data_IF_144245990757
#
_entry.id   IF_144245990757
#
_cell.length_a   1.000
_cell.length_b   1.000
_cell.length_c   1.000
_cell.angle_alpha   90.00
_cell.angle_beta   90.00
_cell.angle_gamma   90.00
#
_symmetry.space_group_name_H-M   'P 1'
#
loop_
_entity.id
_entity.type
_entity.pdbx_description
1 polymer ?
#
# COMPACT_ATOMS: atom_id res chain seq x y z
N UNK A 1 -25.50 -19.95 9.24
CA UNK A 1 -24.70 -21.01 9.62
C UNK A 1 -23.38 -19.87 10.05
N UNK A 2 -22.93 -20.19 11.48
CA UNK A 2 -21.30 -19.24 12.08
C UNK A 2 -20.53 -19.60 11.23
N UNK A 3 -19.48 -18.89 10.81
CA UNK A 3 -18.39 -19.30 10.48
C UNK A 3 -17.25 -20.01 11.79
N UNK A 4 -17.21 -21.39 11.63
CA UNK A 4 -16.93 -22.45 12.54
C UNK A 4 -15.25 -22.27 11.91
N UNK A 5 -14.61 -21.90 13.15
CA UNK A 5 -13.31 -21.23 12.91
C UNK A 5 -12.81 -20.94 14.50
N UNK A 6 -11.66 -21.89 14.84
CA UNK A 6 -10.90 -21.66 16.09
C UNK A 6 -10.19 -19.93 16.69
N UNK A 7 -10.44 -18.90 15.74
CA UNK A 7 -9.85 -18.01 16.01
C UNK A 7 -10.89 -17.01 16.47
N UNK A 8 -12.14 -17.61 15.97
CA UNK A 8 -13.52 -16.38 16.15
C UNK A 8 -14.45 -16.72 17.57
N UNK A 9 -14.02 -16.17 18.28
CA UNK A 9 -14.36 -15.52 20.16
C UNK A 9 -15.97 -14.46 19.58
N UNK A 10 -16.48 -14.52 18.83
CA UNK A 10 -17.43 -13.61 18.78
C UNK A 10 -18.18 -13.61 17.47
N UNK A 11 -19.54 -12.90 17.15
CA UNK A 11 -19.80 -13.06 15.82
C UNK A 11 -21.20 -12.39 15.73
N UNK A 12 -20.66 -11.44 14.66
CA UNK A 12 -21.79 -10.50 14.63
C UNK A 12 -23.14 -10.34 13.15
N UNK A 13 -23.70 -9.41 13.08
CA UNK A 13 -24.50 -9.63 11.32
C UNK A 13 -23.71 -8.91 10.21
N UNK A 14 -23.46 -10.31 9.36
CA UNK A 14 -22.63 -10.32 8.62
C UNK A 14 -20.75 -9.83 8.92
N UNK A 15 -20.78 -10.24 10.01
CA UNK A 15 -19.50 -10.07 10.17
C UNK A 15 -18.69 -11.41 11.97
N UNK A 16 -17.52 -11.46 11.93
CA UNK A 16 -16.90 -12.46 12.97
C UNK A 16 -15.94 -11.31 13.68
N UNK A 17 -15.71 -11.88 14.97
CA UNK A 17 -14.21 -11.25 15.78
C UNK A 17 -13.38 -12.39 16.16
N UNK A 18 -12.60 -11.40 15.89
CA UNK A 18 -11.06 -12.37 16.76
C UNK A 18 -10.20 -11.38 17.45
N UNK A 19 -10.12 -11.92 18.46
CA UNK A 19 -9.77 -11.45 19.93
C UNK A 19 -8.13 -11.89 19.88
N UNK A 20 -7.38 -11.03 20.17
CA UNK A 20 -6.07 -11.10 20.09
C UNK A 20 -5.50 -10.34 21.14
N UNK A 21 -4.39 -10.98 22.47
CA UNK A 21 -3.68 -9.81 23.30
C UNK A 21 -2.27 -10.17 22.60
N UNK A 22 -1.59 -10.41 21.45
CA UNK A 22 -0.05 -10.58 21.10
C UNK A 22 0.11 -9.27 20.87
N UNK A 23 1.28 -8.67 21.17
CA UNK A 23 2.19 -7.77 20.94
C UNK A 23 2.12 -6.94 19.79
N UNK A 24 2.22 -8.27 18.54
CA UNK A 24 2.85 -8.14 17.35
C UNK A 24 1.31 -9.57 16.59
N UNK A 25 0.65 -8.57 15.84
CA UNK A 25 -0.60 -9.47 15.08
C UNK A 25 -0.10 -9.51 13.37
N UNK A 26 0.58 -10.98 13.22
CA UNK A 26 1.02 -11.07 12.18
C UNK A 26 0.02 -12.27 11.50
N UNK A 27 0.24 -11.95 9.69
CA UNK A 27 -0.99 -12.87 9.41
C UNK A 27 -0.43 -14.59 9.25
N UNK A 28 -0.55 -15.35 10.32
CA UNK A 28 -0.30 -16.23 10.31
C UNK A 28 -1.18 -17.57 9.51
N UNK A 29 -0.89 -18.63 9.35
CA UNK A 29 -1.54 -19.85 8.97
C UNK A 29 -3.08 -19.81 9.18
N UNK A 30 -3.61 -19.26 10.13
CA UNK A 30 -4.56 -19.69 10.75
C UNK A 30 -5.61 -18.56 10.50
N UNK A 31 -4.82 -17.29 10.63
CA UNK A 31 -5.60 -16.35 10.30
C UNK A 31 -5.32 -15.85 9.11
N UNK A 32 -4.86 -16.66 8.00
CA UNK A 32 -4.57 -16.52 6.63
C UNK A 32 -6.33 -17.29 6.48
N UNK A 33 -6.38 -18.63 7.05
CA UNK A 33 -7.65 -19.55 6.92
C UNK A 33 -8.91 -18.56 7.17
N UNK A 34 -8.62 -17.88 8.43
CA UNK A 34 -10.32 -17.05 8.93
C UNK A 34 -10.59 -16.28 7.72
N UNK A 35 -9.77 -15.38 7.04
CA UNK A 35 -10.31 -14.45 6.10
C UNK A 35 -11.00 -15.38 4.91
N UNK A 36 -10.24 -16.57 4.64
CA UNK A 36 -10.64 -17.12 3.63
C UNK A 36 -12.32 -17.66 3.85
N UNK A 37 -12.05 -18.48 4.86
CA UNK A 37 -13.51 -18.69 5.40
C UNK A 37 -14.51 -17.82 5.48
N UNK A 38 -14.30 -16.71 6.22
CA UNK A 38 -15.05 -15.45 6.93
C UNK A 38 -15.53 -15.41 5.40
N UNK A 39 -14.57 -14.75 4.05
CA UNK A 39 -15.04 -14.78 2.65
C UNK A 39 -16.12 -15.63 2.24
N UNK A 40 -15.30 -16.88 2.03
CA UNK A 40 -16.81 -18.26 1.95
C UNK A 40 -17.89 -17.89 2.35
N UNK A 41 -18.19 -17.30 3.47
CA UNK A 41 -19.56 -17.59 4.25
C UNK A 41 -20.51 -16.26 3.90
N UNK A 42 -19.81 -14.97 3.57
CA UNK A 42 -20.03 -13.92 2.66
C UNK A 42 -19.55 -12.85 4.28
N UNK A 43 -18.54 -13.32 5.10
CA UNK A 43 -19.13 -12.41 6.37
C UNK A 43 -16.90 -11.79 6.59
N UNK A 44 -16.83 -10.20 7.13
CA UNK A 44 -16.15 -9.79 7.16
C UNK A 44 -15.64 -9.74 8.67
N UNK A 45 -13.90 -9.99 8.92
CA UNK A 45 -13.22 -10.42 9.88
C UNK A 45 -13.22 -8.45 10.53
N UNK A 46 -13.45 -8.90 11.85
CA UNK A 46 -13.03 -7.74 13.04
C UNK A 46 -12.07 -8.30 13.51
N UNK A 47 -10.55 -7.38 13.64
CA UNK A 47 -9.47 -8.22 14.47
C UNK A 47 -9.69 -7.21 15.83
N UNK A 48 -9.84 -7.71 17.04
CA UNK A 48 -10.02 -7.20 18.45
C UNK A 48 -8.79 -7.26 19.39
N UNK A 49 -7.93 -5.77 19.22
CA UNK A 49 -6.91 -5.66 20.01
C UNK A 49 -6.57 -4.85 20.92
N UNK A 50 -5.53 -5.35 22.43
CA UNK A 50 -5.16 -4.03 22.92
C UNK A 50 -4.56 -3.14 22.43
N UNK A 51 -4.11 -1.93 23.16
CA UNK A 51 -3.81 -0.58 22.15
C UNK A 51 -2.35 -0.84 22.42
N UNK A 52 -1.71 -1.63 23.07
CA UNK A 52 0.11 -1.90 22.61
C UNK A 52 0.44 -3.15 21.35
N UNK A 53 -0.77 -3.58 21.08
CA UNK A 53 -0.67 -4.54 20.04
C UNK A 53 -0.24 -3.36 18.68
N UNK A 54 0.31 -4.09 17.91
CA UNK A 54 0.45 -3.33 16.25
C UNK A 54 0.27 -4.53 15.48
N UNK A 55 0.25 -4.43 14.14
CA UNK A 55 -0.27 -5.14 12.95
C UNK A 55 1.27 -4.97 12.36
N UNK A 56 1.52 -6.23 11.18
CA UNK A 56 2.32 -6.40 10.50
C UNK A 56 1.77 -5.83 9.59
N UNK A 57 2.67 -5.46 8.24
CA UNK A 57 2.51 -5.06 7.46
C UNK A 57 1.27 -6.37 6.30
N UNK A 58 2.02 -7.21 5.88
CA UNK A 58 1.26 -8.07 5.48
C UNK A 58 -0.11 -8.68 5.81
N UNK A 59 -0.14 -8.39 7.55
CA UNK A 59 -1.48 -8.77 7.74
C UNK A 59 -2.72 -7.51 8.08
N UNK A 60 -2.09 -5.63 7.95
CA UNK A 60 -2.41 -5.07 7.37
C UNK A 60 -3.36 -4.87 6.23
N UNK A 61 -2.66 -5.19 5.57
CA UNK A 61 -3.11 -5.52 3.41
C UNK A 61 -4.01 -6.54 3.79
N UNK A 62 -4.17 -7.40 4.41
CA UNK A 62 -4.96 -8.57 3.94
C UNK A 62 -6.01 -7.74 5.06
N UNK A 63 -6.33 -7.26 6.10
CA UNK A 63 -7.56 -6.98 6.60
C UNK A 63 -7.97 -5.48 6.20
N UNK A 64 -7.39 -4.76 5.63
CA UNK A 64 -7.79 -3.86 4.13
C UNK A 64 -8.68 -4.59 2.98
N UNK A 65 -7.57 -5.39 2.20
CA UNK A 65 -8.24 -6.18 1.32
C UNK A 65 -9.16 -6.70 1.27
N UNK A 66 -9.68 -7.15 2.60
CA UNK A 66 -10.98 -8.29 2.69
C UNK A 66 -12.05 -7.18 3.32
N UNK A 67 -11.56 -5.74 3.55
CA UNK A 67 -12.79 -5.23 3.99
C UNK A 67 -13.47 -5.05 5.31
N UNK A 68 -11.80 -6.04 5.89
CA UNK A 68 -12.16 -6.40 7.25
C UNK A 68 -11.94 -5.13 8.07
N UNK A 69 -11.64 -5.14 9.85
CA UNK A 69 -11.78 -3.85 10.35
C UNK A 69 -10.66 -3.87 12.23
N UNK A 70 -10.42 -3.13 12.37
CA UNK A 70 -9.54 -3.30 13.43
C UNK A 70 -10.19 -2.39 14.47
N UNK A 71 -10.55 -2.88 15.43
CA UNK A 71 -10.58 -2.80 16.40
C UNK A 71 -9.78 -2.51 17.97
N UNK A 72 -9.64 -1.75 18.24
CA UNK A 72 -8.85 -1.53 19.75
C UNK A 72 -10.21 -1.26 20.73
N UNK A 73 -9.29 -2.10 21.61
CA UNK A 73 -9.98 -1.64 23.21
C UNK A 73 -9.03 -1.58 24.07
N UNK A 74 -9.12 0.15 24.60
CA UNK A 74 -7.94 0.40 25.72
C UNK A 74 -8.51 -0.60 26.86
N UNK A 75 -7.87 -0.14 28.10
CA UNK A 75 -7.72 -0.59 29.41
C UNK A 75 -8.91 -0.59 30.19
N UNK A 76 -9.80 0.55 30.01
CA UNK A 76 -10.94 0.94 30.89
C UNK A 76 -12.08 0.66 29.78
N UNK A 77 -11.86 -0.41 28.54
CA UNK A 77 -12.85 -1.19 27.67
C UNK A 77 -13.37 0.24 26.88
N UNK A 78 -13.02 1.44 27.05
CA UNK A 78 -12.99 2.21 25.31
C UNK A 78 -12.52 1.19 23.84
N UNK A 79 -13.55 0.89 23.06
CA UNK A 79 -13.30 0.88 22.03
C UNK A 79 -13.07 1.77 20.97
N UNK A 80 -12.16 1.53 20.27
CA UNK A 80 -11.79 2.81 18.87
C UNK A 80 -11.37 1.70 17.38
N UNK A 81 -11.62 2.67 16.28
CA UNK A 81 -11.23 2.02 15.32
C UNK A 81 -10.08 2.14 15.18
N UNK A 82 -8.87 0.86 14.80
CA UNK A 82 -7.29 1.23 15.18
C UNK A 82 -6.79 1.66 14.10
N UNK A 83 -7.63 2.23 12.80
CA UNK A 83 -6.66 3.00 11.53
C UNK A 83 -6.92 4.80 11.82
N UNK A 84 -8.04 5.25 11.92
CA UNK A 84 -8.73 6.46 12.42
C UNK A 84 -8.83 6.89 13.43
N UNK A 85 -8.71 6.00 14.66
CA UNK A 85 -8.71 6.54 15.89
C UNK A 85 -10.45 6.70 16.47
N UNK A 86 -11.15 6.23 15.19
CA UNK A 86 -12.99 7.06 15.52
C UNK A 86 -13.10 6.21 16.88
N UNK A 87 -13.89 6.93 18.22
CA UNK A 87 -14.17 6.05 19.07
C UNK A 87 -15.47 5.36 18.45
N UNK A 88 -15.86 4.26 19.23
CA UNK A 88 -16.68 3.14 18.79
C UNK A 88 -17.61 2.96 19.95
N UNK A 89 -19.09 2.95 19.89
CA UNK A 89 -19.52 2.52 20.65
C UNK A 89 -19.73 0.82 21.31
N UNK A 90 -19.52 0.19 19.98
CA UNK A 90 -19.91 -1.56 19.61
C UNK A 90 -19.17 -1.63 18.61
N UNK A 91 -18.46 -2.76 18.48
CA UNK A 91 -17.50 -3.53 17.77
C UNK A 91 -18.10 -2.87 16.19
N UNK A 92 -19.31 -3.44 15.81
CA UNK A 92 -19.73 -3.28 14.22
C UNK A 92 -20.40 -1.68 14.02
N UNK A 93 -19.72 -0.78 14.62
CA UNK A 93 -19.57 0.26 13.96
C UNK A 93 -18.69 0.88 13.99
N UNK A 94 -17.42 -0.25 13.59
CA UNK A 94 -16.50 0.11 13.16
C UNK A 94 -16.45 -0.40 11.21
N UNK A 95 -17.65 -0.73 11.04
CA UNK A 95 -18.18 -0.84 9.37
C UNK A 95 -18.89 0.36 8.87
N UNK A 96 -19.26 1.27 9.70
CA UNK A 96 -19.60 3.02 9.36
C UNK A 96 -18.76 3.42 8.73
N UNK A 97 -18.96 4.41 7.78
CA UNK A 97 -17.77 5.69 7.72
C UNK A 97 -18.09 6.79 8.60
N UNK A 98 -16.76 7.01 8.94
CA UNK A 98 -16.76 8.29 9.92
C UNK A 98 -17.05 9.71 9.59
N UNK A 99 -17.81 10.18 10.31
CA UNK A 99 -18.34 11.05 9.63
C UNK A 99 -17.37 12.61 10.55
N UNK A 100 -17.46 13.11 9.44
CA UNK A 100 -16.60 14.79 9.92
C UNK A 100 -16.82 15.28 11.62
N UNK A 101 -17.52 14.65 12.08
CA UNK A 101 -18.07 15.19 13.63
C UNK A 101 -17.83 13.88 14.50
N UNK A 102 -17.59 12.53 13.92
CA UNK A 102 -17.47 11.41 15.19
C UNK A 102 -16.16 12.11 15.92
N UNK A 103 -16.03 11.82 17.12
CA UNK A 103 -15.09 12.12 17.99
C UNK A 103 -14.19 10.64 17.91
N UNK A 104 -12.59 11.49 18.28
CA UNK A 104 -11.51 10.83 17.56
C UNK A 104 -10.79 10.42 18.92
N UNK A 105 -10.45 9.12 20.11
CA UNK A 105 -10.02 8.87 21.00
C UNK A 105 -8.67 9.51 21.28
N UNK A 106 -8.65 10.49 22.05
CA UNK A 106 -7.41 10.99 22.12
C UNK A 106 -5.97 9.72 22.15
N UNK A 107 -5.97 8.60 22.69
CA UNK A 107 -4.73 8.14 22.60
C UNK A 107 -3.97 7.68 21.49
N UNK A 108 -5.08 7.67 20.20
CA UNK A 108 -4.83 7.78 18.63
C UNK A 108 -4.06 8.83 18.59
N UNK A 109 -4.64 10.17 19.02
CA UNK A 109 -3.72 11.54 18.41
C UNK A 109 -2.08 11.80 19.38
N UNK A 110 -1.56 10.17 19.97
CA UNK A 110 -0.38 10.29 20.50
C UNK A 110 0.51 10.16 19.74
N UNK A 111 1.21 11.35 19.23
CA UNK A 111 2.32 11.56 17.74
C UNK A 111 3.47 10.52 17.85
N UNK A 112 3.74 9.30 17.85
CA UNK A 112 4.56 8.68 17.94
C UNK A 112 6.39 9.44 17.42
N UNK A 113 7.29 9.31 18.22
CA UNK A 113 8.44 9.35 18.01
C UNK A 113 8.85 8.82 16.76
N UNK A 114 9.32 9.23 15.90
CA UNK A 114 9.71 8.29 14.25
C UNK A 114 10.89 8.35 14.54
N UNK A 115 11.73 6.59 14.45
CA UNK A 115 13.26 6.56 13.87
C UNK A 115 13.43 6.33 12.86
N UNK A 116 12.73 6.72 12.19
CA UNK A 116 12.88 5.53 10.69
C UNK A 116 12.23 6.47 9.47
N UNK A 117 12.52 6.87 8.22
CA UNK A 117 11.88 7.44 7.33
C UNK A 117 11.63 6.32 6.27
N UNK A 118 10.18 5.71 6.08
CA UNK A 118 9.81 4.40 5.11
C UNK A 118 9.27 4.98 4.27
N UNK A 119 9.87 4.49 2.80
CA UNK A 119 9.09 4.89 1.63
C UNK A 119 8.22 3.86 1.47
N UNK A 120 6.74 4.32 1.08
CA UNK A 120 5.56 3.29 0.65
C UNK A 120 5.25 3.31 -0.83
N UNK A 121 5.33 2.05 -1.42
CA UNK A 121 5.67 2.32 -2.73
C UNK A 121 4.82 1.64 -3.15
N UNK A 122 4.42 1.45 -4.43
CA UNK A 122 3.32 0.50 -5.34
C UNK A 122 3.60 0.79 -6.70
N UNK A 123 3.54 -0.68 -7.36
CA UNK A 123 3.58 -0.39 -9.10
C UNK A 123 2.29 -1.88 -9.25
N UNK A 124 1.37 -1.07 -10.64
CA UNK A 124 1.12 -2.35 -11.32
C UNK A 124 1.78 -2.54 -12.70
N UNK A 125 2.26 -3.54 -13.01
CA UNK A 125 3.34 -3.83 -14.06
C UNK A 125 2.43 -4.99 -14.84
N UNK A 126 2.32 -5.21 -16.45
CA UNK A 126 1.58 -6.39 -17.32
C UNK A 126 2.95 -6.45 -17.70
N UNK A 127 3.29 -7.98 -17.63
CA UNK A 127 3.22 -9.12 -18.48
C UNK A 127 3.03 -9.44 -19.40
N UNK A 128 3.18 -10.05 -20.35
CA UNK A 128 2.66 -10.27 -21.60
C UNK A 128 2.28 -11.68 -21.04
N UNK A 129 1.42 -12.57 -21.20
CA UNK A 129 1.90 -14.55 -21.11
C UNK A 129 1.94 -14.92 -21.59
N UNK A 130 3.31 -15.20 -21.74
CA UNK A 130 4.53 -16.20 -22.23
C UNK A 130 5.22 -17.04 -21.26
N UNK A 131 5.72 -17.95 -21.74
CA UNK A 131 6.75 -19.13 -20.87
C UNK A 131 7.87 -18.35 -19.89
N UNK A 132 8.22 -16.80 -20.95
CA UNK A 132 9.46 -16.12 -20.03
C UNK A 132 8.75 -15.49 -18.75
N UNK A 133 7.85 -14.93 -18.51
CA UNK A 133 7.28 -14.41 -17.42
C UNK A 133 7.99 -15.02 -15.96
N UNK A 134 8.31 -13.41 -15.45
CA UNK A 134 9.07 -13.64 -13.69
C UNK A 134 8.87 -12.46 -12.95
N UNK A 135 8.30 -12.66 -12.07
CA UNK A 135 7.43 -11.83 -11.36
C UNK A 135 8.33 -11.18 -9.98
N UNK A 136 8.73 -10.45 -9.60
CA UNK A 136 9.15 -9.89 -8.42
C UNK A 136 10.05 -8.97 -8.86
N UNK A 137 10.48 -8.79 -9.68
CA UNK A 137 11.31 -7.43 -10.47
C UNK A 137 10.83 -6.43 -9.74
N UNK A 138 10.08 -5.78 -9.81
CA UNK A 138 9.33 -4.85 -9.13
C UNK A 138 10.09 -4.51 -7.95
N UNK A 139 9.77 -5.23 -7.07
CA UNK A 139 10.80 -5.55 -5.46
C UNK A 139 12.00 -5.10 -5.11
N UNK A 140 12.73 -5.94 -6.25
CA UNK A 140 14.38 -6.03 -6.19
C UNK A 140 14.71 -4.30 -6.76
N UNK A 141 13.95 -3.97 -7.54
CA UNK A 141 13.92 -2.59 -7.98
C UNK A 141 13.62 -1.34 -7.07
N UNK A 142 12.32 -1.78 -5.87
CA UNK A 142 11.64 -0.79 -5.01
C UNK A 142 13.07 -1.36 -3.84
N UNK A 143 13.18 -1.92 -3.67
CA UNK A 143 13.96 -2.29 -2.25
C UNK A 143 15.53 -2.00 -2.58
N UNK A 144 16.24 -1.50 -3.66
CA UNK A 144 16.86 -0.67 -3.79
C UNK A 144 16.80 0.95 -3.11
N UNK A 145 15.41 1.16 -3.26
CA UNK A 145 15.33 2.81 -2.36
C UNK A 145 16.55 2.75 -0.80
N UNK A 146 16.24 1.70 -0.24
CA UNK A 146 16.47 1.15 1.01
C UNK A 146 18.45 0.63 1.02
N UNK A 147 19.01 1.50 1.89
CA UNK A 147 20.14 1.41 2.18
C UNK A 147 20.32 -0.45 2.34
N UNK A 148 21.27 -0.81 1.62
CA UNK A 148 21.58 -2.58 1.25
C UNK A 148 20.66 -3.64 1.77
N UNK A 149 18.82 -2.88 1.31
CA UNK A 149 17.69 -3.63 1.35
C UNK A 149 17.62 -4.32 -0.24
N UNK A 150 17.35 -5.56 0.10
CA UNK A 150 16.77 -6.91 -0.99
C UNK A 150 15.62 -7.33 0.03
N UNK A 151 14.79 -8.20 -0.92
CA UNK A 151 14.23 -8.98 -0.50
C UNK A 151 14.52 -10.31 -0.42
N UNK A 152 14.48 -11.16 1.33
CA UNK A 152 15.41 -11.85 1.42
C UNK A 152 14.34 -13.59 1.32
N UNK A 153 12.90 -13.42 1.07
CA UNK A 153 12.12 -14.09 1.35
C UNK A 153 10.46 -14.00 0.67
N UNK A 154 10.09 -14.69 0.85
CA UNK A 154 8.26 -14.56 -0.02
C UNK A 154 7.52 -15.91 0.74
N UNK A 155 6.55 -15.94 1.38
CA UNK A 155 5.09 -16.57 1.25
C UNK A 155 3.58 -16.28 1.64
N UNK A 156 2.66 -17.36 1.79
CA UNK A 156 1.32 -16.83 1.67
C UNK A 156 1.04 -16.23 2.95
N UNK A 157 1.90 -16.73 4.12
CA UNK A 157 1.72 -16.12 5.35
C UNK A 157 2.88 -15.80 6.04
N UNK A 158 2.62 -15.54 7.15
CA UNK A 158 3.57 -15.16 8.14
C UNK A 158 4.04 -16.13 9.49
N UNK A 159 5.27 -16.78 9.40
CA UNK A 159 6.24 -16.10 9.13
C UNK A 159 6.58 -16.56 7.81
N UNK A 160 7.85 -16.36 7.11
CA UNK A 160 7.95 -16.27 5.48
C UNK A 160 8.83 -17.76 5.45
N UNK A 161 8.73 -18.09 4.76
CA UNK A 161 9.36 -19.84 4.52
C UNK A 161 10.18 -20.09 3.59
N UNK A 162 9.96 -19.72 2.21
CA UNK A 162 10.69 -19.70 1.43
C UNK A 162 11.52 -18.14 0.90
N UNK A 163 12.89 -18.90 0.90
CA UNK A 163 13.63 -17.52 0.38
C UNK A 163 13.68 -16.92 -0.67
N UNK A 164 13.67 -15.93 -1.00
CA UNK A 164 13.53 -14.94 -2.16
C UNK A 164 14.31 -15.77 -3.35
N UNK A 165 13.14 -16.38 -4.12
CA UNK A 165 13.81 -16.84 -5.63
C UNK A 165 12.72 -16.34 -6.65
N UNK A 166 12.86 -15.51 -7.92
CA UNK A 166 11.45 -15.21 -8.14
C UNK A 166 11.16 -16.21 -9.27
N UNK A 167 11.72 -17.74 -9.61
CA UNK A 167 11.31 -18.37 -10.50
C UNK A 167 10.53 -19.69 -9.14
N UNK A 168 10.67 -19.59 -7.94
CA UNK A 168 9.79 -20.37 -7.21
C UNK A 168 8.57 -19.69 -7.02
N UNK A 169 8.97 -17.98 -7.01
CA UNK A 169 7.68 -17.57 -6.75
C UNK A 169 6.46 -17.40 -8.03
N UNK A 170 7.07 -17.41 -9.20
CA UNK A 170 6.26 -17.38 -10.44
C UNK A 170 5.72 -18.71 -10.69
N UNK A 171 6.77 -19.60 -10.24
CA UNK A 171 5.91 -21.22 -10.58
C UNK A 171 4.74 -21.40 -9.12
N UNK A 172 5.12 -20.75 -8.42
CA UNK A 172 3.85 -20.57 -7.14
C UNK A 172 2.49 -19.59 -7.97
N UNK A 173 2.85 -18.63 -7.95
CA UNK A 173 1.31 -17.69 -8.92
C UNK A 173 1.04 -18.48 -10.17
N UNK A 174 1.52 -19.01 -10.79
CA UNK A 174 1.67 -19.78 -11.95
C UNK A 174 0.73 -21.25 -11.52
N UNK A 175 0.95 -21.57 -10.11
CA UNK A 175 -0.02 -22.98 -10.35
C UNK A 175 -1.39 -22.48 -9.25
N UNK A 176 -1.52 -21.33 -8.89
CA UNK A 176 -3.45 -20.66 -8.39
C UNK A 176 -4.21 -19.98 -9.85
N UNK A 177 -3.13 -20.35 -10.78
CA UNK A 177 -4.45 -19.30 -11.75
C UNK A 177 -5.56 -20.38 -12.06
N UNK A 178 -6.57 -20.03 -12.63
CA UNK A 178 -6.67 -18.51 -12.78
C UNK A 178 -6.78 -17.12 -11.65
N UNK A 179 -7.38 -18.43 -10.23
CA UNK A 179 -7.22 -17.00 -9.11
C UNK A 179 -6.13 -16.32 -9.01
N UNK A 180 -6.23 -15.17 -8.41
CA UNK A 180 -5.65 -14.21 -7.50
C UNK A 180 -4.31 -14.76 -6.89
N UNK A 181 -3.28 -14.88 -6.93
CA UNK A 181 -2.08 -15.45 -6.70
C UNK A 181 -1.80 -14.26 -5.24
N UNK A 182 -1.68 -14.22 -3.93
CA UNK A 182 -1.09 -12.61 -3.70
C UNK A 182 -0.04 -13.75 -2.55
N UNK A 183 1.10 -12.77 -2.28
CA UNK A 183 2.03 -13.25 -1.77
C UNK A 183 2.87 -11.96 -0.57
N UNK A 184 3.36 -12.33 0.71
CA UNK A 184 4.13 -11.45 1.71
C UNK A 184 5.61 -11.46 1.04
N UNK A 185 6.12 -10.36 0.92
CA UNK A 185 7.76 -10.27 1.01
C UNK A 185 7.99 -9.42 2.42
N UNK A 186 9.59 -10.21 2.32
CA UNK A 186 9.97 -9.32 4.03
C UNK A 186 11.73 -9.75 3.17
N UNK A 187 12.21 -8.49 3.91
CA UNK A 187 13.51 -8.04 4.01
C UNK A 187 14.44 -8.49 5.06
N UNK A 188 15.49 -8.17 5.26
CA UNK A 188 16.55 -8.78 6.38
C UNK A 188 15.96 -7.47 7.39
N UNK A 189 16.76 -7.76 8.74
CA UNK A 189 16.07 -7.18 10.05
C UNK A 189 16.95 -5.75 9.92
N UNK A 190 17.82 -6.19 9.40
CA UNK A 190 19.13 -4.66 9.10
C UNK A 190 18.52 -3.79 8.25
N UNK A 191 17.89 -3.93 7.41
CA UNK A 191 17.31 -3.28 6.41
C UNK A 191 16.22 -3.63 5.75
N UNK A 192 15.27 -3.43 6.53
CA UNK A 192 14.00 -3.72 7.17
C UNK A 192 13.02 -3.35 5.00
N UNK A 193 12.07 -4.26 5.10
CA UNK A 193 11.44 -4.04 3.99
C UNK A 193 10.06 -5.32 3.84
N UNK A 194 8.97 -4.94 3.71
CA UNK A 194 7.84 -5.68 4.04
C UNK A 194 6.39 -5.17 3.32
N UNK A 195 6.02 -5.92 2.55
CA UNK A 195 5.19 -6.05 1.56
C UNK A 195 4.34 -7.20 0.98
N UNK A 196 3.51 -7.17 -0.20
CA UNK A 196 3.11 -7.79 -0.59
C UNK A 196 3.02 -8.06 -2.33
N UNK A 197 3.41 -9.28 -2.98
CA UNK A 197 3.30 -9.19 -4.16
C UNK A 197 2.17 -9.64 -4.98
N UNK A 198 1.08 -9.33 -6.10
CA UNK A 198 -0.27 -10.31 -6.09
C UNK A 198 -0.15 -10.46 -7.24
N UNK A 199 -0.41 -11.29 -8.23
CA UNK A 199 -0.36 -12.06 -9.64
C UNK A 199 -1.92 -12.34 -9.83
N UNK A 200 -2.23 -11.61 -10.74
CA UNK A 200 -3.87 -11.63 -11.40
C UNK A 200 -3.85 -11.87 -12.87
N UNK A 201 -4.40 -12.98 -13.36
CA UNK A 201 -5.11 -13.35 -14.88
C UNK A 201 -5.79 -11.56 -15.33
N UNK A 202 -5.27 -11.05 -16.23
CA UNK A 202 -5.97 -10.22 -17.06
C UNK A 202 -6.02 -10.78 -18.74
N UNK A 203 -7.26 -10.02 -19.74
CA UNK A 203 -6.77 -9.67 -20.72
C UNK A 203 -6.37 -9.77 -21.92
N UNK A 204 -5.17 -8.87 -20.95
CA UNK A 204 -3.83 -8.29 -21.56
C UNK A 204 -2.72 -9.36 -21.12
N UNK A 205 -2.97 -10.62 -20.50
CA UNK A 205 -1.53 -11.21 -19.98
C UNK A 205 -1.94 -11.62 -18.25
N UNK A 206 -0.66 -10.83 -17.43
CA UNK A 206 -0.37 -10.99 -15.61
C UNK A 206 -0.04 -9.85 -15.45
N UNK A 207 -1.33 -9.11 -14.79
CA UNK A 207 -0.60 -8.10 -13.89
C UNK A 207 -0.17 -8.30 -12.24
N UNK A 208 0.98 -7.79 -12.27
CA UNK A 208 1.68 -7.94 -10.91
C UNK A 208 1.30 -6.40 -10.61
N UNK A 209 1.12 -6.51 -9.48
CA UNK A 209 0.69 -5.66 -7.97
C UNK A 209 1.64 -5.79 -6.80
N UNK A 210 2.40 -4.63 -6.69
CA UNK A 210 3.33 -5.01 -5.80
C UNK A 210 2.92 -3.76 -5.02
N UNK A 211 3.43 -4.08 -3.57
CA UNK A 211 2.76 -2.63 -2.57
C UNK A 211 3.16 -2.89 -0.85
N UNK A 212 4.37 -2.20 -0.61
CA UNK A 212 4.09 -2.52 0.86
C UNK A 212 5.57 -1.56 1.54
N UNK A 213 6.12 -1.41 1.98
CA UNK A 213 7.02 -0.68 2.59
C UNK A 213 8.60 -0.74 2.78
N UNK A 214 9.60 -0.17 2.55
CA UNK A 214 11.30 0.03 2.46
C UNK A 214 11.01 0.69 3.76
N UNK A 215 12.09 0.35 4.01
CA UNK A 215 13.23 1.19 5.54
C UNK A 215 14.00 1.61 5.02
N UNK A 216 14.78 3.37 4.95
CA UNK A 216 15.35 3.86 4.23
C UNK A 216 16.40 4.39 5.26
N UNK A 217 16.35 5.04 6.57
CA UNK A 217 17.06 5.01 7.49
C UNK A 217 16.25 6.59 8.55
N UNK A 218 17.30 6.90 9.64
CA UNK A 218 16.85 8.30 10.26
C UNK A 218 16.32 9.31 9.51
N UNK A 219 15.26 10.37 9.69
CA UNK A 219 14.76 11.36 8.94
C UNK A 219 16.12 12.32 9.36
N UNK A 220 16.16 12.96 8.41
CA UNK A 220 16.98 14.29 8.03
C UNK A 220 19.01 13.32 7.69
N UNK A 221 18.67 12.50 7.53
CA UNK A 221 20.11 11.68 7.34
C UNK A 221 20.43 12.25 5.48
N UNK A 222 21.79 12.04 5.42
CA UNK A 222 22.42 11.75 3.84
C UNK A 222 21.63 10.87 3.02
N UNK A 223 21.64 9.61 4.10
CA UNK A 223 21.07 8.51 3.25
C UNK A 223 19.40 9.16 2.67
N UNK A 224 19.07 9.07 3.15
CA UNK A 224 17.34 9.18 3.02
C UNK A 224 17.19 10.39 2.20
N UNK A 225 18.14 11.59 1.57
CA UNK A 225 18.08 12.45 0.67
C UNK A 225 18.42 11.81 -0.73
N UNK A 226 19.54 10.83 -0.70
CA UNK A 226 19.88 10.16 -1.52
C UNK A 226 18.80 8.91 -1.89
N UNK A 227 17.66 8.16 -1.44
CA UNK A 227 17.07 7.80 -1.47
C UNK A 227 15.96 8.39 -2.29
N UNK A 228 15.91 9.42 -2.19
CA UNK A 228 14.19 10.68 -2.46
C UNK A 228 15.51 10.91 -4.08
N UNK A 229 15.95 11.31 -4.55
CA UNK A 229 16.93 11.71 -5.31
C UNK A 229 17.13 10.06 -6.03
N UNK A 230 17.06 8.81 -6.07
CA UNK A 230 16.69 7.83 -6.39
C UNK A 230 15.67 7.28 -7.10
N UNK A 231 14.49 7.95 -6.28
CA UNK A 231 13.10 7.25 -6.45
C UNK A 231 12.78 7.61 -7.91
N UNK A 232 13.15 8.61 -8.36
CA UNK A 232 13.08 8.75 -10.51
C UNK A 232 14.20 7.84 -10.78
N UNK A 233 14.76 7.64 -10.88
CA UNK A 233 16.12 7.01 -11.32
C UNK A 233 15.83 5.59 -11.20
N UNK A 234 15.23 5.37 -10.45
CA UNK A 234 14.80 3.73 -10.41
C UNK A 234 12.90 3.03 -10.49
N UNK A 235 12.44 4.47 -10.62
CA UNK A 235 10.94 4.08 -11.40
C UNK A 235 11.38 3.69 -12.93
N UNK A 236 12.22 4.71 -13.42
CA UNK A 236 12.61 5.05 -14.90
C UNK A 236 13.44 4.03 -15.20
N UNK A 237 14.29 2.91 -14.75
CA UNK A 237 15.06 1.81 -14.57
C UNK A 237 14.13 0.57 -14.84
N UNK A 238 12.97 0.74 -14.57
CA UNK A 238 11.60 -0.05 -14.56
C UNK A 238 11.18 -0.86 -15.10
N UNK A 239 11.30 0.88 -16.32
CA UNK A 239 10.71 0.68 -17.79
C UNK A 239 11.75 0.23 -18.88
N UNK A 240 13.19 -0.01 -18.59
CA UNK A 240 14.16 -1.25 -19.08
C UNK A 240 13.94 -2.80 -19.14
N UNK A 241 13.08 -3.00 -17.95
CA UNK A 241 13.33 -4.24 -17.65
C UNK A 241 12.00 -4.88 -17.65
N UNK A 242 10.64 -4.30 -17.44
CA UNK A 242 9.05 -4.15 -17.41
C UNK A 242 8.48 -3.33 -18.36
N UNK A 243 6.99 -3.76 -18.68
CA UNK A 243 5.86 -3.10 -18.61
C UNK A 243 4.92 -2.40 -17.74
N UNK A 244 5.20 -1.29 -17.25
CA UNK A 244 4.87 -0.65 -15.77
C UNK A 244 3.62 -0.23 -16.52
N UNK A 245 1.93 0.12 -15.65
CA UNK A 245 1.14 0.59 -16.18
C UNK A 245 1.35 1.96 -15.02
N UNK A 246 1.74 1.98 -13.94
CA UNK A 246 1.97 2.73 -12.99
C UNK A 246 2.81 2.31 -11.52
N UNK A 247 3.18 3.27 -11.26
CA UNK A 247 4.30 2.94 -10.27
C UNK A 247 4.27 4.21 -9.11
N UNK A 248 4.31 4.23 -7.47
CA UNK A 248 4.22 5.41 -6.83
C UNK A 248 5.08 5.38 -5.81
N UNK A 249 6.51 6.16 -5.25
CA UNK A 249 6.49 6.15 -4.42
C UNK A 249 6.11 7.62 -3.32
N UNK A 250 5.96 7.23 -2.26
CA UNK A 250 5.41 8.09 -0.79
C UNK A 250 6.63 7.62 0.33
N UNK A 251 6.84 8.64 0.99
CA UNK A 251 7.85 8.69 2.15
C UNK A 251 6.52 9.46 3.19
N UNK A 252 7.44 8.92 4.70
CA UNK A 252 6.65 9.05 5.85
C UNK A 252 7.92 8.35 6.77
N UNK A 253 7.28 9.24 7.81
CA UNK A 253 7.60 8.42 8.87
C UNK A 253 7.39 7.60 9.67
N UNK A 254 7.74 6.66 10.35
CA UNK A 254 7.55 5.85 11.32
C UNK A 254 8.45 4.88 11.91
N UNK A 255 8.26 3.52 12.27
CA UNK A 255 8.90 2.73 13.40
C UNK A 255 9.73 1.97 12.36
N UNK A 256 10.98 1.87 12.96
CA UNK A 256 12.08 0.52 12.34
C UNK A 256 11.86 -0.45 12.08
N UNK A 257 10.45 -0.69 12.92
CA UNK A 257 9.83 -2.60 12.61
C UNK A 257 8.97 -2.88 11.57
N UNK A 258 8.24 -1.50 10.58
CA UNK A 258 7.61 -1.65 9.93
C UNK A 258 6.12 -1.89 9.89
N UNK A 259 6.16 -2.34 11.63
CA UNK A 259 4.51 -2.36 11.78
C UNK A 259 3.82 -1.10 11.89
N UNK A 260 2.55 -1.35 12.18
CA UNK A 260 1.75 -0.18 11.54
C UNK A 260 0.52 -0.51 13.09
N UNK A 261 0.49 0.94 14.05
CA UNK A 261 0.43 0.92 15.60
C UNK A 261 -0.71 1.82 15.39
N UNK A 262 -1.77 1.60 16.49
CA UNK A 262 -3.11 2.50 16.93
C UNK A 262 -2.65 3.86 17.22
N UNK A 263 -2.20 4.39 16.46
CA UNK A 263 -1.62 5.95 16.86
C UNK A 263 -1.64 6.36 15.32
N UNK A 264 -1.92 7.69 15.09
CA UNK A 264 -1.85 8.68 13.90
C UNK A 264 -0.91 8.77 13.68
N UNK A 265 -0.29 8.17 12.55
CA UNK A 265 0.36 8.44 11.36
C UNK A 265 0.72 9.14 10.46
N UNK A 266 2.07 10.06 10.30
CA UNK A 266 1.68 10.53 9.16
C UNK A 266 1.28 10.17 7.87
N UNK A 267 0.41 11.66 7.06
CA UNK A 267 0.44 10.92 5.69
C UNK A 267 1.65 10.96 4.76
N UNK A 268 1.61 10.14 3.85
CA UNK A 268 2.41 9.97 3.38
C UNK A 268 2.77 10.96 2.08
N UNK A 269 4.02 11.72 2.27
CA UNK A 269 4.43 12.85 0.97
C UNK A 269 4.48 12.08 -0.26
N UNK A 270 3.94 12.56 -1.64
CA UNK A 270 4.18 11.99 -2.59
C UNK A 270 5.88 12.35 -2.71
N UNK A 271 6.68 11.65 -3.35
CA UNK A 271 8.10 11.36 -3.96
C UNK A 271 7.92 11.46 -5.34
N UNK A 272 7.31 10.23 -6.15
CA UNK A 272 7.47 10.49 -7.60
C UNK A 272 6.59 9.38 -7.78
N UNK A 273 6.01 9.47 -9.52
CA UNK A 273 5.01 8.96 -10.04
C UNK A 273 5.94 8.71 -11.56
N UNK A 274 5.63 7.14 -11.68
CA UNK A 274 5.41 6.72 -13.16
C UNK A 274 4.31 6.56 -13.65
N UNK A 275 4.06 6.80 -15.24
CA UNK A 275 3.19 6.33 -15.86
C UNK A 275 3.82 5.86 -17.16
N UNK A 276 3.16 4.64 -17.12
CA UNK A 276 3.93 3.22 -18.17
C UNK A 276 3.43 3.74 -19.36
N UNK A 277 4.25 3.59 -20.59
CA UNK A 277 3.60 3.22 -22.03
C UNK A 277 1.93 2.96 -22.27
N UNK A 278 1.79 2.11 -21.51
CA UNK A 278 0.39 1.35 -21.71
C UNK A 278 -1.07 2.70 -21.06
N UNK A 279 -0.58 3.08 -19.97
CA UNK A 279 -1.05 4.08 -19.18
C UNK A 279 -0.93 5.17 -19.83
N UNK A 280 0.15 6.04 -20.44
CA UNK A 280 0.26 7.18 -21.46
C UNK A 280 -0.58 6.99 -22.59
N UNK A 281 -0.51 5.38 -23.04
CA UNK A 281 -1.32 5.64 -24.44
C UNK A 281 -2.61 5.65 -24.14
N UNK A 282 -3.21 4.12 -23.26
CA UNK A 282 -4.66 4.35 -22.95
C UNK A 282 -5.35 4.99 -22.02
N UNK A 283 -4.57 6.35 -21.44
CA UNK A 283 -5.44 7.54 -21.18
C UNK A 283 -5.43 8.87 -22.39
N UNK A 284 -4.46 8.49 -23.42
CA UNK A 284 -4.57 10.13 -24.56
C UNK A 284 -4.08 10.61 -24.20
N UNK A 285 -2.80 10.43 -23.18
CA UNK A 285 -1.92 11.47 -22.45
C UNK A 285 -1.21 12.08 -23.62
N UNK A 286 -1.06 13.92 -23.52
CA UNK A 286 0.38 14.40 -24.62
C UNK A 286 1.10 14.96 -23.74
N UNK A 287 2.09 13.78 -24.62
CA UNK A 287 3.28 13.77 -23.70
C UNK A 287 4.10 15.18 -23.48
N UNK A 288 4.13 16.04 -24.78
CA UNK A 288 4.80 17.55 -24.48
C UNK A 288 3.89 18.20 -23.47
N UNK A 289 2.45 18.14 -23.30
CA UNK A 289 1.70 18.79 -22.80
C UNK A 289 2.23 18.62 -21.25
N UNK A 290 2.08 17.23 -20.68
CA UNK A 290 2.29 16.32 -19.46
C UNK A 290 3.98 17.32 -19.38
N UNK A 291 4.88 17.27 -20.07
CA UNK A 291 6.53 17.88 -19.97
C UNK A 291 6.28 19.31 -18.72
N UNK A 292 5.82 19.78 -20.19
CA UNK A 292 5.26 21.56 -20.00
C UNK A 292 5.01 22.07 -18.69
N UNK A 293 3.71 21.52 -18.50
CA UNK A 293 2.57 21.92 -17.23
C UNK A 293 3.32 20.60 -16.28
N UNK A 294 3.77 19.64 -15.92
CA UNK A 294 3.99 18.94 -14.85
C UNK A 294 5.35 18.36 -14.86
N UNK A 295 6.25 18.85 -15.17
CA UNK A 295 7.47 18.61 -15.61
C UNK A 295 7.95 17.17 -16.12
N UNK A 296 7.16 16.47 -15.96
CA UNK A 296 7.12 14.65 -16.80
C UNK A 296 8.46 14.85 -17.46
N UNK A 297 9.01 13.78 -17.00
CA UNK A 297 10.63 13.13 -17.68
C UNK A 297 10.09 11.91 -18.53
N UNK A 298 10.18 11.93 -19.92
CA UNK A 298 9.76 11.16 -20.64
C UNK A 298 11.08 10.28 -20.42
N UNK A 299 10.86 8.47 -20.38
CA UNK A 299 11.93 7.74 -20.44
C UNK A 299 11.07 6.35 -21.05
N UNK A 300 11.49 5.17 -21.03
CA UNK A 300 11.55 3.62 -21.51
C UNK A 300 11.77 4.25 -23.21
N UNK A 301 10.95 3.41 -24.72
CA UNK A 301 11.39 3.30 -25.64
C UNK A 301 10.97 4.38 -26.01
N UNK A 302 11.32 5.20 -27.08
CA UNK A 302 11.04 6.44 -27.98
C UNK A 302 9.68 6.36 -28.61
N UNK A 303 9.24 5.28 -29.48
CA UNK A 303 7.98 4.62 -29.47
C UNK A 303 6.86 4.47 -29.07
N UNK A 304 6.94 4.41 -27.44
CA UNK A 304 6.16 4.43 -26.58
C UNK A 304 6.33 4.68 -25.59
N UNK A 305 6.96 6.01 -25.39
CA UNK A 305 7.21 6.57 -24.32
C UNK A 305 5.97 6.42 -22.38
N UNK A 306 7.36 6.12 -21.69
CA UNK A 306 6.38 6.40 -20.51
C UNK A 306 6.88 8.13 -19.84
N UNK A 307 6.25 8.00 -18.69
CA UNK A 307 6.37 9.56 -18.18
C UNK A 307 6.94 8.94 -16.82
N UNK A 308 7.73 9.95 -16.19
CA UNK A 308 8.17 10.22 -14.59
C UNK A 308 7.62 11.26 -13.94
N UNK A 309 7.03 11.27 -13.06
CA UNK A 309 7.01 12.87 -12.58
C UNK A 309 7.72 12.47 -10.97
N UNK A 310 8.27 13.78 -10.61
CA UNK A 310 9.06 13.84 -9.61
C UNK A 310 8.37 15.35 -9.11
N UNK A 311 7.74 14.79 -7.24
CA UNK A 311 6.96 15.75 -6.47
C UNK A 311 7.22 16.28 -5.37
N UNK A 312 8.67 15.77 -5.20
CA UNK A 312 9.89 16.53 -4.43
C UNK A 312 11.08 17.27 -5.17
N UNK A 313 11.07 19.02 -4.69
CA UNK A 313 12.51 19.51 -5.30
C UNK A 313 12.15 20.11 -6.88
N UNK A 314 11.21 20.59 -7.33
CA UNK A 314 10.98 20.84 -8.75
C UNK A 314 11.18 21.64 -8.95
N UNK A 315 11.72 22.19 -10.24
CA UNK A 315 12.41 23.31 -10.84
C UNK A 315 11.05 24.87 -10.96
N UNK A 316 9.87 24.49 -11.24
CA UNK A 316 8.71 25.46 -11.38
C UNK A 316 8.34 25.82 -10.32
N UNK A 317 8.35 25.29 -8.90
CA UNK A 317 7.74 25.84 -7.70
C UNK A 317 8.47 25.10 -6.63
N UNK A 318 9.40 25.69 -6.26
CA UNK A 318 10.51 25.05 -5.15
C UNK A 318 9.94 24.60 -3.57
N UNK A 319 8.90 25.67 -3.08
CA UNK A 319 8.18 25.55 -1.93
C UNK A 319 6.52 24.90 -2.15
N UNK A 320 6.59 24.06 -2.88
CA UNK A 320 5.08 23.36 -3.25
C UNK A 320 5.02 21.96 -2.71
N UNK A 321 4.18 21.90 -1.77
CA UNK A 321 4.25 20.34 -1.20
C UNK A 321 4.06 19.17 -2.48
N UNK A 322 4.10 17.71 -2.44
CA UNK A 322 4.47 17.11 -3.21
C UNK A 322 2.97 16.61 -3.22
N UNK A 323 1.74 17.09 -2.25
CA UNK A 323 0.51 17.24 -2.59
C UNK A 323 -0.15 18.17 -3.70
N UNK A 324 0.48 19.04 -3.58
CA UNK A 324 0.24 20.26 -4.37
C UNK A 324 0.83 20.20 -5.92
N UNK A 325 1.55 19.43 -5.98
CA UNK A 325 2.25 19.05 -7.18
C UNK A 325 1.45 17.60 -7.53
N UNK A 326 1.12 16.33 -7.04
CA UNK A 326 0.35 15.15 -7.26
C UNK A 326 -1.20 15.60 -7.20
N UNK A 327 -2.15 16.42 -7.26
CA UNK A 327 -3.34 16.81 -7.24
C UNK A 327 -3.68 17.02 -8.93
N UNK A 328 -2.96 18.51 -9.09
CA UNK A 328 -3.04 19.07 -10.36
C UNK A 328 -2.49 17.59 -11.48
N UNK A 329 -2.31 16.57 -11.27
CA UNK A 329 -1.87 15.54 -12.33
C UNK A 329 -2.74 14.69 -12.09
N UNK A 330 -3.04 14.27 -10.85
CA UNK A 330 -4.64 13.29 -10.74
C UNK A 330 -5.89 13.89 -11.16
N UNK A 331 -6.20 15.36 -11.25
CA UNK A 331 -7.43 16.12 -11.65
C UNK A 331 -7.17 15.94 -13.22
N UNK A 332 -6.14 16.17 -14.13
CA UNK A 332 -5.57 16.48 -15.56
C UNK A 332 -5.82 14.76 -15.88
N UNK A 333 -5.18 13.35 -15.21
CA UNK A 333 -5.67 12.06 -15.31
C UNK A 333 -6.88 11.28 -14.96
N UNK A 334 -8.06 12.77 -14.44
CA UNK A 334 -9.16 11.96 -13.92
C UNK A 334 -8.94 10.59 -12.61
N UNK A 335 -9.80 11.00 -11.33
CA UNK A 335 -9.46 9.83 -10.45
C UNK A 335 -9.75 8.85 -10.20
N UNK A 336 -11.06 8.78 -11.07
CA UNK A 336 -11.35 7.31 -11.50
C UNK A 336 -10.27 6.58 -12.33
N UNK A 337 -9.31 6.79 -13.19
CA UNK A 337 -8.61 6.34 -13.80
C UNK A 337 -7.19 6.41 -13.03
N UNK A 338 -6.36 6.90 -12.12
CA UNK A 338 -5.67 6.58 -11.09
C UNK A 338 -6.00 5.71 -10.21
N UNK A 339 -7.40 5.56 -9.51
CA UNK A 339 -7.73 4.54 -8.48
C UNK A 339 -7.81 3.29 -9.21
N UNK A 340 -8.57 2.87 -10.75
CA UNK A 340 -7.93 1.66 -11.56
C UNK A 340 -6.84 1.76 -11.81
N UNK A 341 -6.04 2.34 -12.13
CA UNK A 341 -4.44 2.04 -12.47
C UNK A 341 -4.24 2.12 -11.19
N UNK A 342 -3.88 2.08 -9.82
CA UNK A 342 -3.24 2.38 -8.12
C UNK A 342 -3.53 1.19 -7.30
N UNK A 343 -5.09 1.06 -7.57
CA UNK A 343 -6.01 0.14 -6.71
C UNK A 343 -6.01 1.04 -5.35
N UNK A 344 -5.42 1.95 -5.29
CA UNK A 344 -5.56 2.99 -4.18
C UNK A 344 -6.35 4.30 -4.66
N UNK A 345 -7.86 4.57 -3.63
CA UNK A 345 -8.12 5.96 -3.09
C UNK A 345 -6.82 7.03 -2.79
N UNK A 346 -6.54 7.90 -4.14
CA UNK A 346 -5.61 8.56 -3.08
C UNK A 346 -5.91 10.38 -2.85
N UNK A 347 -7.49 10.33 -2.26
CA UNK A 347 -7.68 11.14 -1.25
C UNK A 347 -7.03 12.24 -1.11
N UNK A 348 -7.44 12.99 -2.27
CA UNK A 348 -7.15 14.86 -2.26
C UNK A 348 -8.42 15.27 -1.35
N UNK A 349 -8.35 15.33 -0.13
CA UNK A 349 -9.44 15.90 0.14
C UNK A 349 -11.57 16.04 0.21
N UNK A 350 -12.09 15.34 1.02
CA UNK A 350 -13.58 15.46 0.84
C UNK A 350 -13.74 16.86 1.72
N UNK A 351 -13.36 17.89 1.64
CA UNK A 351 -13.34 18.93 1.80
C UNK A 351 -14.84 19.98 0.42
N UNK A 352 -16.13 20.05 0.90
CA UNK A 352 -16.83 20.71 0.94
C UNK A 352 -16.91 21.63 -0.41
N UNK A 353 -17.36 21.08 -1.35
CA UNK A 353 -18.20 21.97 -2.45
C UNK A 353 -19.73 22.15 -1.72
N UNK A 354 -20.06 23.02 -0.16
CA UNK A 354 -21.02 23.49 -0.26
C UNK A 354 -21.37 24.35 -1.51
N UNK A 355 -22.35 23.83 -2.49
CA UNK A 355 -22.76 24.56 -3.49
C UNK A 355 -23.84 25.99 -2.59
N UNK A 356 -23.48 27.36 -2.81
CA UNK A 356 -24.19 28.24 -2.24
C UNK A 356 -25.77 28.47 -2.78
N UNK A 357 -26.85 27.80 -2.44
CA UNK A 357 -28.13 28.56 -2.95
C UNK A 357 -27.95 30.11 -2.32
N UNK A 358 -28.15 30.73 -3.68
CA UNK A 358 -29.29 32.06 -3.51
C UNK A 358 -30.27 32.10 -4.84
N UNK A 359 -31.02 33.02 -4.09
CA UNK A 359 -31.65 33.25 -3.61
C UNK A 359 -32.61 33.07 -2.50
#
# INVERSE_FOLDING_TARGET
MGTEHPLVDGTGDGYVVSETVLPVVALTPMRADLFLRAAADGRRVVVLTPDAARLTESFRQVLDGADGRWVVRAEDGALRDGMTGTALTRVADAFRTPGSGDAVDPRHLAVPVPDQVQFVVSASIRHRADAGIRLGRAWETFAALGPGSTPVGWGTHEPVEDAWDKDTLTAAARARMPHDARFSVIGSPDAPLAGSVTARRTDKGVEEVVTGLVGVGAPGTPGVRRAHDAATVLLADLCRTALPLVAMVFARVGSADLTVRPVLEQDPEPVAMLLGAPAVQGLGLDVDEMRERFGAERVGRPRVPSLVLRFRDGPSRPDATGWERLRPVVDHLGRDAVERLTGRDLGADRHSEEHPHAP
#
